data_IF_621733364962
#
_entry.id   IF_621733364962
#
_cell.length_a   1.000
_cell.length_b   1.000
_cell.length_c   1.000
_cell.angle_alpha   90.00
_cell.angle_beta   90.00
_cell.angle_gamma   90.00
#
_symmetry.space_group_name_H-M   'P 1'
#
loop_
_entity.id
_entity.type
_entity.pdbx_description
1 polymer ?
#
# COMPACT_ATOMS: atom_id res chain seq x y z
N UNK A 1 47.87 21.88 17.54
CA UNK A 1 47.34 20.49 18.14
C UNK A 1 47.21 20.68 19.22
N UNK A 2 45.64 20.93 20.00
CA UNK A 2 45.87 21.00 21.45
C UNK A 2 45.79 19.36 22.07
N UNK A 3 46.78 19.25 22.99
CA UNK A 3 47.00 18.41 23.55
C UNK A 3 45.83 17.92 24.31
N UNK A 4 45.66 16.80 24.61
CA UNK A 4 44.72 16.10 25.23
C UNK A 4 45.02 15.85 27.19
N UNK A 5 44.72 16.94 27.49
CA UNK A 5 44.88 17.35 28.76
C UNK A 5 43.65 16.65 29.70
N UNK A 6 43.64 15.96 30.35
CA UNK A 6 42.67 15.37 31.47
C UNK A 6 41.57 16.14 31.36
N UNK A 7 41.98 17.44 31.87
CA UNK A 7 40.94 18.80 32.45
C UNK A 7 40.59 19.44 30.89
N UNK A 8 40.76 19.46 29.99
CA UNK A 8 39.48 19.28 28.27
C UNK A 8 38.95 18.17 27.96
N UNK A 9 38.77 17.30 28.65
CA UNK A 9 37.81 16.97 27.72
C UNK A 9 36.56 17.45 27.71
N UNK A 10 35.71 17.44 27.00
CA UNK A 10 34.53 17.59 26.61
C UNK A 10 33.43 17.44 27.89
N UNK A 11 33.12 18.35 28.70
CA UNK A 11 32.10 17.55 29.86
C UNK A 11 30.78 17.36 29.37
N UNK A 12 30.66 16.77 28.22
CA UNK A 12 29.74 16.48 27.40
C UNK A 12 30.12 14.31 27.15
N UNK A 13 31.32 14.23 27.75
CA UNK A 13 31.94 12.77 27.28
C UNK A 13 32.88 11.96 28.57
N UNK A 14 32.24 13.09 29.73
CA UNK A 14 32.99 11.75 31.09
C UNK A 14 31.69 11.16 31.61
N UNK A 15 32.33 9.98 31.85
CA UNK A 15 31.37 8.91 32.31
C UNK A 15 30.84 9.19 33.53
N UNK A 16 31.44 10.27 33.99
CA UNK A 16 30.88 10.13 35.84
C UNK A 16 29.86 11.60 35.77
N UNK A 17 29.89 12.01 34.49
CA UNK A 17 28.59 13.08 34.34
C UNK A 17 27.18 12.44 34.52
N UNK A 18 26.54 12.48 34.86
CA UNK A 18 25.01 11.63 35.04
C UNK A 18 24.56 13.11 34.07
N UNK A 19 24.72 13.26 33.08
CA UNK A 19 24.29 14.24 32.21
C UNK A 19 23.43 13.31 31.29
N UNK A 20 21.96 13.71 30.74
CA UNK A 20 21.44 12.52 29.73
C UNK A 20 22.18 13.02 28.48
N UNK A 21 23.20 11.91 28.00
CA UNK A 21 23.14 11.82 26.18
C UNK A 21 22.21 11.93 25.75
N UNK A 22 22.82 12.72 25.10
CA UNK A 22 21.59 13.35 23.61
C UNK A 22 21.46 11.61 22.98
N UNK A 23 20.21 10.75 23.36
CA UNK A 23 20.11 10.03 22.67
C UNK A 23 20.16 9.81 21.22
N UNK A 24 21.59 9.24 20.65
CA UNK A 24 21.35 9.53 18.98
C UNK A 24 20.21 8.74 18.28
N UNK A 25 19.52 9.48 17.37
CA UNK A 25 18.49 8.64 16.83
C UNK A 25 19.36 7.37 15.79
N UNK A 26 18.99 5.89 16.06
CA UNK A 26 19.29 4.80 15.25
C UNK A 26 19.04 5.13 14.51
N UNK A 27 19.92 4.76 13.39
CA UNK A 27 20.23 4.58 11.90
C UNK A 27 19.18 3.49 11.87
N UNK A 28 17.89 3.23 10.37
CA UNK A 28 17.73 2.01 10.09
C UNK A 28 17.79 0.83 10.19
N UNK A 29 19.40 0.51 10.36
CA UNK A 29 20.22 -0.37 10.02
C UNK A 29 20.61 -0.60 11.73
N UNK A 30 20.77 0.46 12.91
CA UNK A 30 21.34 0.00 13.79
C UNK A 30 19.77 -0.31 14.53
N UNK A 31 18.95 0.49 14.31
CA UNK A 31 17.46 -0.64 15.05
C UNK A 31 17.04 -1.62 14.87
N UNK A 32 17.50 -2.48 13.46
CA UNK A 32 17.60 -3.52 13.10
C UNK A 32 18.33 -4.52 14.47
N UNK A 33 19.57 -3.98 13.92
CA UNK A 33 20.62 -4.69 14.65
C UNK A 33 20.23 -4.50 16.26
N UNK A 34 19.73 -3.79 17.08
CA UNK A 34 19.41 -3.76 18.20
C UNK A 34 17.63 -4.71 18.13
N UNK A 35 16.95 -4.85 17.23
CA UNK A 35 15.92 -5.92 17.51
C UNK A 35 16.16 -7.16 17.46
N UNK A 36 16.90 -7.46 16.47
CA UNK A 36 17.87 -8.47 16.36
C UNK A 36 18.93 -9.20 17.15
N UNK A 37 19.87 -7.91 17.82
CA UNK A 37 20.38 -8.74 18.90
C UNK A 37 19.37 -8.89 20.23
N UNK A 38 17.77 -8.20 20.45
CA UNK A 38 16.99 -8.67 21.39
C UNK A 38 16.22 -9.66 21.46
N UNK A 39 16.20 -10.46 19.69
CA UNK A 39 15.91 -11.96 19.69
C UNK A 39 16.78 -12.78 20.10
N UNK A 40 18.29 -12.54 19.46
CA UNK A 40 19.05 -13.46 19.75
C UNK A 40 18.96 -13.52 21.46
N UNK A 41 19.30 -12.80 21.95
CA UNK A 41 19.07 -12.59 23.58
C UNK A 41 18.07 -13.93 24.28
N UNK A 42 17.22 -14.60 23.89
CA UNK A 42 16.69 -15.42 23.83
C UNK A 42 16.01 -16.33 22.43
N UNK A 43 16.60 -17.53 22.00
CA UNK A 43 16.82 -17.92 21.15
C UNK A 43 15.09 -19.00 21.56
N UNK A 44 15.18 -19.23 22.13
CA UNK A 44 14.05 -20.79 22.21
C UNK A 44 12.99 -19.94 22.35
N UNK A 45 12.21 -18.60 22.90
CA UNK A 45 11.19 -18.28 23.19
C UNK A 45 10.64 -18.00 21.80
N UNK A 46 9.39 -18.64 21.66
CA UNK A 46 8.13 -18.80 20.55
C UNK A 46 7.93 -17.33 20.85
N UNK A 47 7.74 -16.51 19.01
CA UNK A 47 7.92 -15.59 18.94
C UNK A 47 6.47 -16.12 17.83
N UNK A 48 5.37 -14.88 18.78
CA UNK A 48 4.73 -14.55 17.64
C UNK A 48 4.31 -13.59 16.78
N UNK A 49 4.32 -13.73 15.48
CA UNK A 49 4.04 -13.35 14.52
C UNK A 49 2.54 -13.15 14.27
N UNK A 50 2.72 -11.95 14.29
CA UNK A 50 0.59 -11.44 14.55
C UNK A 50 0.27 -11.50 12.99
N UNK A 51 -0.95 -13.08 12.76
CA UNK A 51 -1.48 -13.19 11.80
C UNK A 51 -2.30 -11.81 10.89
N UNK A 52 -2.68 -12.03 10.03
CA UNK A 52 -3.68 -11.08 9.53
C UNK A 52 -4.95 -10.59 10.33
N UNK A 53 -4.90 -9.36 10.25
CA UNK A 53 -5.89 -8.72 11.24
C UNK A 53 -7.19 -9.15 10.68
N UNK A 54 -8.05 -9.79 11.90
CA UNK A 54 -9.35 -10.12 11.12
C UNK A 54 -10.51 -8.62 10.98
N UNK A 55 -11.27 -8.61 10.02
CA UNK A 55 -11.70 -7.68 10.08
C UNK A 55 -12.85 -7.45 11.15
N UNK A 56 -12.89 -6.22 11.90
CA UNK A 56 -13.84 -5.49 13.30
C UNK A 56 -15.24 -5.43 12.33
N UNK A 57 -15.75 -6.99 11.98
CA UNK A 57 -17.18 -6.71 11.92
C UNK A 57 -17.76 -6.55 13.02
N UNK A 58 -19.53 -5.73 13.23
CA UNK A 58 -20.17 -5.86 14.13
C UNK A 58 -20.99 -7.06 14.82
N UNK A 59 -21.01 -7.22 15.60
CA UNK A 59 -21.78 -8.29 16.14
C UNK A 59 -22.97 -8.98 15.50
N UNK A 60 -23.40 -9.82 15.10
CA UNK A 60 -25.01 -10.44 14.89
C UNK A 60 -25.74 -9.83 16.15
N UNK A 61 -27.08 -9.79 15.46
CA UNK A 61 -27.97 -9.17 16.41
C UNK A 61 -28.36 -10.57 16.92
N UNK A 62 -28.74 -10.11 18.29
CA UNK A 62 -29.65 -11.41 19.62
C UNK A 62 -30.65 -11.86 18.55
N UNK A 63 -30.76 -13.39 18.50
CA UNK A 63 -31.67 -13.92 18.18
C UNK A 63 -32.80 -13.62 18.71
N UNK A 64 -33.06 -13.66 20.34
CA UNK A 64 -33.94 -13.61 21.07
C UNK A 64 -34.14 -12.94 21.96
N UNK A 65 -34.65 -11.61 22.21
CA UNK A 65 -34.50 -10.67 23.28
C UNK A 65 -35.86 -10.56 24.05
N UNK A 66 -35.23 -11.36 25.31
CA UNK A 66 -36.24 -11.64 26.26
C UNK A 66 -37.10 -10.67 27.17
N UNK A 67 -36.40 -9.34 26.92
CA UNK A 67 -36.79 -8.17 27.58
C UNK A 67 -38.24 -7.00 26.90
N UNK A 68 -38.93 -8.44 26.57
CA UNK A 68 -39.90 -7.31 25.06
C UNK A 68 -41.53 -7.21 26.28
N UNK A 69 -41.70 -5.34 26.41
CA UNK A 69 -42.46 -5.11 27.22
C UNK A 69 -43.51 -5.25 26.62
N UNK A 70 -45.03 -5.54 26.58
CA UNK A 70 -46.23 -5.87 25.93
C UNK A 70 -46.21 -4.66 25.31
N UNK A 71 -47.26 -4.99 23.48
CA UNK A 71 -47.56 -3.98 22.44
C UNK A 71 -48.20 -2.54 22.66
N UNK A 72 -48.93 -2.57 23.60
CA UNK A 72 -49.74 -1.53 24.01
C UNK A 72 -49.03 -0.85 25.66
N UNK A 73 -47.73 -1.14 26.14
CA UNK A 73 -47.56 -1.00 27.29
C UNK A 73 -46.59 0.39 26.96
N UNK A 74 -46.43 1.31 27.57
CA UNK A 74 -45.83 2.95 27.91
C UNK A 74 -44.32 3.18 27.94
N UNK A 75 -43.69 4.00 27.25
CA UNK A 75 -42.09 4.40 27.35
C UNK A 75 -41.74 4.35 28.09
N UNK A 76 -41.56 3.20 28.72
CA UNK A 76 -40.23 2.90 29.95
C UNK A 76 -39.24 3.82 30.37
N UNK A 77 -38.48 3.96 31.08
CA UNK A 77 -37.54 4.98 31.21
C UNK A 77 -35.98 4.50 30.80
N UNK A 78 -36.00 3.52 30.56
CA UNK A 78 -34.79 2.52 30.00
C UNK A 78 -34.85 2.75 28.13
N UNK A 79 -36.03 3.25 27.09
CA UNK A 79 -36.37 2.81 26.06
C UNK A 79 -35.72 3.68 25.49
N UNK A 80 -35.14 4.69 25.48
CA UNK A 80 -34.59 5.80 24.80
C UNK A 80 -32.89 5.14 24.69
N UNK A 81 -32.82 4.68 26.16
CA UNK A 81 -31.15 3.99 26.01
C UNK A 81 -31.46 2.94 25.02
N UNK A 82 -32.18 1.89 24.45
CA UNK A 82 -32.33 0.62 24.22
C UNK A 82 -32.25 1.81 22.25
N UNK A 83 -33.23 2.48 22.10
CA UNK A 83 -32.89 2.86 20.94
C UNK A 83 -31.61 3.86 20.41
N UNK A 84 -31.56 4.22 21.08
CA UNK A 84 -30.09 5.12 21.13
C UNK A 84 -29.24 3.96 20.55
N UNK A 85 -29.32 3.21 20.91
CA UNK A 85 -27.91 1.89 21.15
C UNK A 85 -28.39 0.89 19.93
N UNK A 86 -29.39 1.04 19.42
CA UNK A 86 -30.01 -0.08 18.80
C UNK A 86 -29.92 0.89 17.02
N UNK A 87 -30.36 2.19 16.96
CA UNK A 87 -29.92 3.04 16.10
C UNK A 87 -28.12 3.11 15.66
N UNK A 88 -27.78 3.72 16.97
CA UNK A 88 -25.86 3.62 16.52
C UNK A 88 -25.30 2.38 15.83
N UNK A 89 -25.85 1.24 16.56
CA UNK A 89 -25.58 0.01 15.69
C UNK A 89 -25.85 -0.23 14.67
N UNK A 90 -27.15 0.14 14.48
CA UNK A 90 -27.88 0.24 12.73
C UNK A 90 -26.69 1.12 11.85
N UNK A 91 -26.58 1.91 12.09
CA UNK A 91 -25.89 3.22 11.19
C UNK A 91 -24.29 2.63 11.33
N UNK A 92 -23.53 2.07 12.36
CA UNK A 92 -22.49 1.76 11.96
C UNK A 92 -22.49 -0.01 10.96
N UNK A 93 -23.70 -0.68 11.07
CA UNK A 93 -23.98 -1.54 9.98
C UNK A 93 -24.03 -1.42 8.79
N UNK A 94 -24.80 -0.23 8.29
CA UNK A 94 -25.35 0.35 7.55
C UNK A 94 -23.70 1.11 6.70
N UNK A 95 -23.37 1.41 7.12
CA UNK A 95 -21.53 2.15 7.19
C UNK A 95 -20.80 0.90 6.72
N UNK A 96 -20.71 0.23 7.28
CA UNK A 96 -19.89 -0.81 7.23
C UNK A 96 -20.06 -1.80 6.25
N UNK A 97 -21.28 -1.93 5.69
CA UNK A 97 -21.72 -2.47 3.97
C UNK A 97 -21.64 -1.68 3.18
N UNK A 98 -21.45 -0.49 3.10
CA UNK A 98 -21.85 0.76 2.65
C UNK A 98 -20.13 0.74 2.30
N UNK A 99 -18.80 0.60 3.03
CA UNK A 99 -17.44 0.95 2.90
C UNK A 99 -17.15 -0.91 2.11
N UNK A 100 -17.93 -1.46 2.46
CA UNK A 100 -17.89 -2.94 1.72
C UNK A 100 -18.07 -2.68 0.29
N UNK A 101 -18.82 -2.59 -0.17
CA UNK A 101 -19.33 -1.99 -1.32
C UNK A 101 -18.20 -1.45 -1.88
N UNK A 102 -18.02 -0.17 -1.74
CA UNK A 102 -17.21 1.09 -2.30
C UNK A 102 -15.77 -0.14 -2.44
N UNK A 103 -15.38 -0.66 -1.04
CA UNK A 103 -14.00 -1.40 -1.55
C UNK A 103 -14.11 -2.35 -2.51
N UNK A 104 -15.45 -3.01 -2.31
CA UNK A 104 -15.38 -4.33 -4.13
C UNK A 104 -15.66 -4.09 -5.32
N UNK A 105 -16.56 -2.33 -5.25
CA UNK A 105 -16.17 -1.43 -6.82
C UNK A 105 -14.75 -0.95 -6.87
N UNK A 106 -14.13 -0.19 -5.94
CA UNK A 106 -12.68 0.35 -6.38
C UNK A 106 -11.77 -1.22 -6.64
N UNK A 107 -11.80 -2.01 -5.86
CA UNK A 107 -10.83 -3.53 -5.88
C UNK A 107 -11.22 -4.32 -7.50
N UNK A 108 -12.70 -4.36 -7.99
CA UNK A 108 -12.77 -4.74 -9.59
C UNK A 108 -12.64 -3.88 -10.36
N UNK A 109 -12.61 -2.47 -9.65
CA UNK A 109 -12.01 -1.38 -10.83
C UNK A 109 -10.15 -1.73 -11.25
N UNK A 110 -9.55 -1.22 -10.19
CA UNK A 110 -8.36 -1.61 -10.29
C UNK A 110 -7.75 -2.40 -10.58
N UNK A 111 -8.31 -4.22 -10.52
CA UNK A 111 -7.78 -5.35 -11.05
C UNK A 111 -8.00 -5.27 -12.61
N UNK A 112 -9.81 -4.55 -13.03
CA UNK A 112 -9.87 -4.49 -14.86
C UNK A 112 -8.42 -3.57 -15.59
N UNK A 113 -8.23 -2.25 -14.78
CA UNK A 113 -7.31 -1.46 -14.74
C UNK A 113 -6.14 -2.19 -15.29
N UNK A 114 -5.43 -2.72 -14.20
CA UNK A 114 -4.18 -3.93 -14.09
C UNK A 114 -4.19 -4.66 -15.06
N UNK A 115 -5.32 -5.58 -15.38
CA UNK A 115 -5.22 -6.44 -16.57
C UNK A 115 -5.38 -6.02 -17.89
N UNK A 116 -5.81 -4.68 -18.32
CA UNK A 116 -5.81 -4.15 -19.52
C UNK A 116 -4.23 -3.00 -19.78
N UNK A 117 -3.87 -2.71 -18.65
CA UNK A 117 -2.19 -2.66 -18.48
C UNK A 117 -1.02 -3.72 -19.14
N UNK A 118 -1.99 -4.70 -18.89
CA UNK A 118 -0.94 -5.60 -18.55
C UNK A 118 -0.83 -6.30 -20.05
N UNK A 119 -2.06 -6.61 -20.48
CA UNK A 119 -2.49 -6.89 -22.19
C UNK A 119 -1.85 -6.64 -22.86
N UNK A 120 -2.26 -4.56 -22.68
CA UNK A 120 -1.41 -3.90 -23.91
C UNK A 120 0.23 -4.11 -23.76
N UNK A 121 0.57 -4.39 -22.11
CA UNK A 121 2.38 -4.51 -22.58
C UNK A 121 2.62 -5.57 -22.97
N UNK A 122 1.91 -6.99 -22.59
CA UNK A 122 2.14 -8.31 -23.50
C UNK A 122 2.08 -7.65 -25.01
N UNK A 123 1.21 -7.55 -25.47
CA UNK A 123 0.90 -7.52 -26.96
C UNK A 123 2.05 -6.29 -27.27
N UNK A 124 2.49 -5.74 -26.65
CA UNK A 124 3.89 -4.56 -27.39
C UNK A 124 5.14 -5.47 -27.27
N UNK A 125 4.90 -6.30 -26.52
CA UNK A 125 6.15 -6.66 -25.88
C UNK A 125 6.58 -8.51 -26.82
N UNK A 126 5.31 -9.12 -26.95
CA UNK A 126 4.97 -10.13 -27.83
C UNK A 126 5.27 -9.75 -29.35
N UNK A 127 4.72 -8.61 -29.83
CA UNK A 127 5.25 -7.86 -31.18
C UNK A 127 6.53 -7.28 -31.50
N UNK A 128 7.42 -7.13 -30.45
CA UNK A 128 8.78 -6.48 -30.55
C UNK A 128 9.42 -7.90 -30.52
N UNK A 129 9.04 -8.90 -29.85
CA UNK A 129 10.23 -10.07 -29.23
C UNK A 129 9.84 -11.30 -30.75
N UNK A 130 8.25 -11.34 -31.64
CA UNK A 130 8.65 -11.56 -33.01
C UNK A 130 9.45 -10.55 -33.84
N UNK A 131 9.49 -9.32 -34.02
CA UNK A 131 10.30 -9.05 -34.89
C UNK A 131 11.89 -9.29 -34.89
N UNK A 132 12.11 -9.14 -32.96
CA UNK A 132 13.71 -9.85 -32.87
C UNK A 132 13.87 -11.17 -33.26
N UNK A 133 12.82 -11.90 -33.45
CA UNK A 133 13.17 -13.62 -33.90
C UNK A 133 13.09 -13.51 -35.11
N UNK A 134 12.11 -12.87 -36.05
CA UNK A 134 12.28 -12.80 -37.37
C UNK A 134 13.48 -12.19 -37.67
N UNK A 135 13.94 -10.80 -37.29
CA UNK A 135 15.64 -10.58 -37.14
C UNK A 135 16.69 -11.71 -37.07
N UNK A 136 16.57 -12.01 -36.03
CA UNK A 136 17.26 -12.98 -35.89
C UNK A 136 17.69 -14.48 -36.78
N UNK A 137 16.17 -14.97 -37.34
CA UNK A 137 16.18 -16.10 -37.96
C UNK A 137 16.72 -15.71 -39.44
N UNK A 138 16.98 -14.56 -40.15
CA UNK A 138 17.10 -13.96 -40.84
C UNK A 138 18.86 -13.84 -41.23
N UNK A 139 19.06 -13.36 -39.92
CA UNK A 139 20.64 -13.03 -39.58
C UNK A 139 21.09 -14.73 -39.66
N UNK A 140 20.52 -15.97 -39.03
CA UNK A 140 21.38 -17.09 -38.79
C UNK A 140 21.06 -17.94 -40.02
N UNK A 141 20.39 -17.43 -40.87
CA UNK A 141 19.81 -18.52 -42.12
C UNK A 141 20.80 -17.13 -43.34
N UNK A 142 21.33 -15.78 -43.53
CA UNK A 142 22.38 -15.77 -43.62
C UNK A 142 23.98 -16.06 -43.66
N UNK A 143 24.13 -16.17 -42.20
CA UNK A 143 25.59 -16.94 -41.73
C UNK A 143 25.59 -18.60 -42.19
N UNK A 144 24.25 -19.22 -42.30
CA UNK A 144 24.74 -20.25 -42.77
C UNK A 144 24.85 -20.57 -44.11
N UNK A 145 23.91 -19.40 -44.89
CA UNK A 145 24.10 -19.91 -46.90
C UNK A 145 25.58 -19.29 -46.92
N UNK A 146 26.34 -18.65 -46.16
CA UNK A 146 27.65 -18.17 -46.20
C UNK A 146 28.69 -19.03 -45.57
N UNK A 147 28.38 -20.32 -45.18
CA UNK A 147 29.25 -21.41 -44.63
C UNK A 147 29.00 -22.23 -45.41
N UNK A 148 28.11 -22.51 -46.39
CA UNK A 148 27.92 -23.61 -47.66
C UNK A 148 29.69 -22.80 -48.43
N UNK A 149 29.70 -21.73 -48.41
CA UNK A 149 31.52 -21.31 -49.35
C UNK A 149 32.28 -21.51 -48.57
N UNK A 150 32.19 -21.64 -47.21
CA UNK A 150 33.62 -21.54 -46.78
C UNK A 150 34.01 -22.84 -45.22
N UNK A 151 34.56 -23.95 -46.27
CA UNK A 151 35.09 -25.21 -46.17
C UNK A 151 36.39 -24.25 -45.18
N UNK A 152 36.75 -24.23 -44.15
CA UNK A 152 37.93 -24.53 -43.21
C UNK A 152 38.69 -22.74 -42.58
N UNK A 153 38.03 -23.18 -41.23
CA UNK A 153 39.17 -22.96 -40.01
C UNK A 153 38.10 -22.84 -38.76
N UNK A 154 38.28 -23.95 -37.89
CA UNK A 154 37.84 -23.98 -36.31
C UNK A 154 38.96 -22.66 -35.59
N UNK A 155 38.19 -22.05 -34.79
CA UNK A 155 38.59 -21.36 -34.56
C UNK A 155 37.23 -20.39 -33.28
N UNK A 156 37.05 -20.68 -32.11
CA UNK A 156 36.28 -19.51 -31.40
C UNK A 156 37.19 -18.32 -31.19
N UNK A 157 35.90 -17.27 -30.82
CA UNK A 157 35.98 -16.50 -30.17
C UNK A 157 35.14 -15.89 -29.60
N UNK A 158 35.12 -15.88 -28.12
CA UNK A 158 34.10 -14.92 -27.46
C UNK A 158 35.33 -14.48 -25.93
N UNK A 159 34.99 -13.11 -25.30
CA UNK A 159 34.44 -12.10 -26.17
C UNK A 159 35.19 -10.75 -25.58
N UNK A 160 35.72 -10.26 -26.54
CA UNK A 160 36.22 -8.45 -26.40
C UNK A 160 35.21 -7.95 -26.47
N UNK A 161 34.98 -6.95 -24.95
CA UNK A 161 33.96 -6.31 -24.33
C UNK A 161 34.24 -4.77 -25.08
N UNK A 162 33.31 -4.65 -26.21
CA UNK A 162 32.87 -3.31 -26.56
C UNK A 162 31.83 -2.46 -25.42
N UNK A 163 31.87 -1.78 -25.58
CA UNK A 163 31.23 -0.74 -24.31
C UNK A 163 30.06 0.16 -24.78
N UNK A 164 28.97 -0.47 -25.39
CA UNK A 164 28.02 0.71 -26.16
C UNK A 164 27.43 0.62 -24.89
N UNK A 165 27.59 1.66 -23.96
CA UNK A 165 26.76 2.48 -22.78
C UNK A 165 25.57 2.87 -23.71
N UNK A 166 24.59 2.42 -24.37
CA UNK A 166 23.27 2.94 -24.98
C UNK A 166 22.51 3.52 -23.74
N UNK A 167 22.87 4.61 -23.58
CA UNK A 167 22.05 6.11 -22.99
C UNK A 167 20.54 5.55 -22.84
N UNK A 168 19.09 5.23 -22.10
CA UNK A 168 18.24 5.37 -22.46
C UNK A 168 18.06 6.53 -22.17
N UNK A 169 17.85 7.50 -22.86
CA UNK A 169 16.93 8.48 -23.68
C UNK A 169 15.62 8.57 -22.58
N UNK A 170 15.64 9.52 -21.21
CA UNK A 170 13.96 9.26 -20.84
C UNK A 170 13.26 9.56 -21.57
N UNK A 171 12.34 9.10 -21.97
CA UNK A 171 10.92 9.20 -22.50
C UNK A 171 10.26 10.45 -22.43
N UNK A 172 10.04 11.47 -23.27
CA UNK A 172 9.26 12.41 -23.14
C UNK A 172 8.16 12.92 -23.01
N UNK A 173 7.40 11.32 -23.13
CA UNK A 173 5.85 11.10 -22.66
C UNK A 173 5.80 10.64 -21.24
N UNK A 174 6.49 10.40 -20.47
CA UNK A 174 5.86 10.33 -19.13
C UNK A 174 5.47 11.23 -18.61
N UNK A 175 4.35 10.77 -18.07
CA UNK A 175 3.55 12.19 -16.99
C UNK A 175 4.07 12.36 -16.01
N UNK A 176 4.62 13.94 -16.11
CA UNK A 176 5.00 14.27 -15.14
C UNK A 176 4.06 13.98 -13.57
N UNK A 177 4.56 13.56 -12.17
CA UNK A 177 4.00 13.86 -11.39
C UNK A 177 3.23 15.40 -11.04
N UNK A 178 2.60 15.95 -10.77
CA UNK A 178 1.58 16.99 -10.46
C UNK A 178 2.82 17.68 -9.18
N UNK A 179 3.04 19.00 -9.03
CA UNK A 179 3.62 19.28 -7.57
C UNK A 179 2.35 19.24 -6.81
N UNK A 180 2.14 18.61 -5.64
CA UNK A 180 1.28 19.20 -5.04
C UNK A 180 2.38 20.09 -4.04
N UNK A 181 1.44 21.73 -4.10
CA UNK A 181 2.32 22.77 -3.06
C UNK A 181 0.95 22.84 -2.88
N UNK A 182 0.34 22.63 -1.22
CA UNK A 182 0.01 24.16 0.12
C UNK A 182 -1.09 23.52 -0.38
N UNK A 183 -1.49 23.08 1.08
CA UNK A 183 -3.23 23.03 1.75
C UNK A 183 -2.77 24.47 2.26
N UNK A 184 -3.83 25.22 2.27
CA UNK A 184 -3.98 26.53 3.01
C UNK A 184 -5.49 26.25 3.94
N UNK A 185 -4.79 26.04 4.58
CA UNK A 185 -6.53 25.94 5.96
C UNK A 185 -7.58 27.26 5.96
N UNK A 186 -8.83 26.38 5.26
CA UNK A 186 -10.25 27.46 5.75
C UNK A 186 -10.73 26.75 7.24
N UNK A 187 -10.46 27.40 8.08
CA UNK A 187 -11.45 27.37 9.75
C UNK A 187 -12.57 28.53 8.72
N UNK A 188 -13.75 27.94 9.41
CA UNK A 188 -15.02 28.77 9.83
C UNK A 188 -16.88 28.31 9.13
N UNK A 189 -16.61 28.21 10.16
CA UNK A 189 -18.27 28.46 10.58
C UNK A 189 -19.16 27.07 9.55
N UNK A 190 -19.53 26.05 10.02
CA UNK A 190 -20.75 25.16 9.69
C UNK A 190 -22.06 26.06 9.71
N UNK A 191 -23.07 26.22 8.28
CA UNK A 191 -24.02 26.73 8.28
C UNK A 191 -24.88 25.36 7.58
N UNK A 192 -25.64 24.63 8.40
CA UNK A 192 -26.66 24.36 8.25
C UNK A 192 -28.05 24.74 7.40
N UNK A 193 -27.85 24.14 6.14
CA UNK A 193 -29.29 24.44 5.04
C UNK A 193 -29.92 23.51 5.30
N UNK A 194 -31.09 23.71 6.06
CA UNK A 194 -32.23 22.37 5.78
C UNK A 194 -32.76 22.13 4.55
N UNK A 195 -32.47 21.17 4.08
CA UNK A 195 -33.25 20.73 2.62
C UNK A 195 -34.47 20.00 3.31
N UNK A 196 -35.40 20.63 3.32
CA UNK A 196 -36.85 20.31 3.24
C UNK A 196 -37.09 18.83 2.88
N UNK A 197 -38.09 18.28 3.64
CA UNK A 197 -38.32 16.56 3.69
C UNK A 197 -38.67 16.49 2.30
N UNK A 198 -38.13 15.17 1.68
CA UNK A 198 -38.63 14.28 0.32
C UNK A 198 -38.96 13.76 0.90
N UNK A 199 -40.91 13.95 0.99
CA UNK A 199 -41.79 12.53 1.18
C UNK A 199 -41.89 11.95 0.21
N UNK A 200 -41.92 10.38 0.47
CA UNK A 200 -42.44 9.69 -0.78
C UNK A 200 -43.54 9.68 -0.99
N UNK A 201 -44.24 10.47 -1.80
CA UNK A 201 -45.81 10.20 -2.56
C UNK A 201 -46.04 8.93 -3.30
N UNK A 202 -46.77 7.98 -2.54
CA UNK A 202 -47.78 6.68 -3.16
C UNK A 202 -48.70 7.07 -3.52
N UNK A 203 -49.19 7.31 -5.36
CA UNK A 203 -49.98 6.92 -5.55
C UNK A 203 -50.65 5.67 -5.66
N UNK A 204 -51.80 5.54 -5.13
CA UNK A 204 -52.47 4.57 -5.22
C UNK A 204 -53.16 4.62 -6.40
N UNK A 205 -53.23 3.81 -7.49
CA UNK A 205 -54.43 3.96 -8.28
C UNK A 205 -54.95 2.56 -8.46
N UNK A 206 -56.82 3.13 -8.29
CA UNK A 206 -57.53 2.29 -8.63
C UNK A 206 -58.03 2.02 -9.98
#
# INVERSE_FOLDING_TARGET
MSENIPESIPTSADPRSKRPTKKRALTPGGKLAADVEALFAKPDREIHIPGDKLDKGLAPPPEIVANVQGSSAGAGSGEFHVYKASRRREYERLRMMDEQVKKEEDEKEFQKRKEDLERKDREKTEKNRARREKARARKSKQRNGQKDGASGKNGSPAPEGDKLKKKLAPNANAPKPADEEEDHVLNGGGEVKSSEEIGLVIEDDD
#
